data_IF_051598714671
#
_entry.id   IF_051598714671
#
_cell.length_a   1.000
_cell.length_b   1.000
_cell.length_c   1.000
_cell.angle_alpha   90.00
_cell.angle_beta   90.00
_cell.angle_gamma   90.00
#
_symmetry.space_group_name_H-M   'P 1'
#
loop_
_entity.id
_entity.type
_entity.pdbx_description
1 polymer ?
#
# COMPACT_ATOMS: atom_id res chain seq x y z
N UNK A 1 -0.79 -20.26 11.67
CA UNK A 1 -0.13 -19.01 11.46
C UNK A 1 -0.15 -18.64 10.55
N UNK A 2 -1.02 -17.16 10.47
CA UNK A 2 -0.60 -16.32 9.20
C UNK A 2 0.99 -15.40 9.66
N UNK A 3 1.59 -15.61 7.95
CA UNK A 3 2.62 -15.04 7.59
C UNK A 3 2.25 -13.21 7.80
N UNK A 4 3.70 -13.07 7.92
CA UNK A 4 3.93 -11.47 7.70
C UNK A 4 2.74 -11.01 6.41
N UNK A 5 3.08 -11.60 5.42
CA UNK A 5 2.48 -11.49 4.22
C UNK A 5 1.21 -11.50 3.68
N UNK A 6 0.51 -12.59 4.87
CA UNK A 6 -0.84 -12.54 4.38
C UNK A 6 -1.81 -11.78 5.53
N UNK A 7 -0.95 -11.24 6.28
CA UNK A 7 -1.41 -10.37 7.51
C UNK A 7 -0.92 -8.52 6.77
N UNK A 8 -0.53 -8.28 5.81
CA UNK A 8 -0.11 -7.41 4.91
C UNK A 8 -0.99 -7.52 3.61
N UNK A 9 -1.05 -8.39 3.44
CA UNK A 9 -1.90 -8.83 2.08
C UNK A 9 -3.80 -8.49 3.16
N UNK A 10 -3.78 -9.02 3.91
CA UNK A 10 -4.96 -8.74 4.67
C UNK A 10 -5.16 -6.96 4.68
N UNK A 11 -4.76 -6.75 5.26
CA UNK A 11 -4.42 -4.86 5.90
C UNK A 11 -4.70 -4.07 4.46
N UNK A 12 -4.06 -4.95 3.20
CA UNK A 12 -3.73 -3.79 2.04
C UNK A 12 -5.55 -4.22 1.44
N UNK A 13 -5.71 -5.20 1.54
CA UNK A 13 -7.00 -5.54 0.40
C UNK A 13 -8.37 -4.98 1.22
N UNK A 14 -8.35 -4.86 2.67
CA UNK A 14 -9.39 -4.45 3.57
C UNK A 14 -9.47 -2.88 4.59
N UNK A 15 -7.94 -2.87 4.81
CA UNK A 15 -8.17 -1.54 5.88
C UNK A 15 -8.18 -1.93 7.48
N UNK A 16 -8.21 -3.36 6.83
CA UNK A 16 -8.30 -4.43 8.47
C UNK A 16 -7.14 -4.45 9.58
N UNK A 17 -7.66 -4.26 10.97
CA UNK A 17 -6.40 -4.63 11.09
C UNK A 17 -4.87 -3.90 11.83
N UNK A 18 -4.82 -2.66 11.39
CA UNK A 18 -4.33 -1.58 11.42
C UNK A 18 -4.95 -0.27 10.64
N UNK A 19 -4.40 0.98 10.55
CA UNK A 19 -4.69 2.29 10.68
C UNK A 19 -3.93 3.11 9.18
N UNK A 20 -4.87 3.32 8.11
CA UNK A 20 -4.31 3.75 6.89
C UNK A 20 -4.53 5.24 7.08
N UNK A 21 -3.02 5.72 6.96
CA UNK A 21 -2.97 7.45 6.91
C UNK A 21 -2.45 7.74 5.47
N UNK A 22 -2.99 8.49 5.24
CA UNK A 22 -2.57 9.47 3.60
C UNK A 22 -1.54 10.84 4.28
N UNK A 23 -0.26 11.15 3.48
CA UNK A 23 0.37 12.01 2.97
C UNK A 23 -0.51 13.40 2.78
N UNK A 24 -0.29 14.56 2.78
CA UNK A 24 -1.14 16.11 2.47
C UNK A 24 -1.01 15.91 1.27
N UNK A 25 0.14 15.87 0.32
CA UNK A 25 -0.32 15.62 -1.13
C UNK A 25 -0.78 14.85 -1.66
N UNK A 26 -1.08 13.27 -0.74
CA UNK A 26 -2.67 12.28 -1.33
C UNK A 26 -3.74 13.41 -0.84
N UNK A 27 -3.76 13.62 -0.04
CA UNK A 27 -4.93 14.30 0.80
C UNK A 27 -5.49 15.13 0.24
N UNK A 28 -4.60 16.31 -0.91
CA UNK A 28 -4.98 17.62 -1.08
C UNK A 28 -5.74 17.02 -2.90
N UNK A 29 -5.70 15.76 -3.11
CA UNK A 29 -6.15 15.32 -4.23
C UNK A 29 -7.27 15.06 -4.27
N UNK A 30 -7.93 15.00 -5.72
CA UNK A 30 -9.64 14.78 -5.35
C UNK A 30 -9.94 13.88 -5.18
N UNK A 31 -10.88 13.42 -3.84
CA UNK A 31 -11.89 12.13 -3.70
C UNK A 31 -11.79 11.17 -4.63
N UNK A 32 -11.98 11.17 -5.75
CA UNK A 32 -12.43 9.95 -7.03
C UNK A 32 -10.75 9.74 -7.02
N UNK A 33 -9.36 10.67 -7.02
CA UNK A 33 -8.14 10.23 -7.29
C UNK A 33 -7.23 9.68 -6.02
N UNK A 34 -7.90 10.12 -4.88
CA UNK A 34 -7.46 9.14 -3.76
C UNK A 34 -8.22 7.47 -3.47
N UNK A 35 -9.48 7.74 -4.13
CA UNK A 35 -9.74 6.13 -4.29
C UNK A 35 -9.31 5.25 -5.03
N UNK A 36 -9.02 6.26 -6.25
CA UNK A 36 -8.01 5.39 -7.53
C UNK A 36 -6.71 4.83 -6.93
N UNK A 37 -6.50 5.74 -6.57
CA UNK A 37 -4.72 5.31 -5.66
C UNK A 37 -5.34 4.28 -4.63
N UNK A 38 -5.94 3.95 -3.73
CA UNK A 38 -6.33 3.22 -2.46
C UNK A 38 -6.56 1.53 -3.04
N UNK A 39 -7.24 1.90 -4.03
CA UNK A 39 -8.04 0.36 -4.98
C UNK A 39 -6.54 -0.01 -5.46
N UNK A 40 -5.67 0.82 -6.34
CA UNK A 40 -4.30 0.25 -6.53
C UNK A 40 -2.91 -0.06 -5.64
N UNK A 41 -3.07 0.29 -4.05
CA UNK A 41 -2.82 -0.27 -3.00
C UNK A 41 -3.55 -1.35 -2.86
N UNK A 42 -4.36 -1.55 -2.83
CA UNK A 42 -5.16 -2.98 -2.63
C UNK A 42 -4.96 -3.93 -3.44
N UNK A 43 -5.10 -3.87 -4.56
CA UNK A 43 -5.27 -4.70 -5.89
C UNK A 43 -3.34 -4.81 -6.42
N UNK A 44 -2.26 -4.38 -5.65
CA UNK A 44 -0.66 -4.21 -5.97
C UNK A 44 -0.43 -5.88 -5.74
N UNK A 45 0.56 -6.17 -7.02
CA UNK A 45 0.68 -7.61 -6.91
C UNK A 45 2.00 -7.65 -7.28
N UNK A 46 3.05 -6.33 -8.12
CA UNK A 46 4.05 -6.28 -8.57
C UNK A 46 5.35 -6.30 -7.12
N UNK A 47 4.86 -7.49 -6.55
CA UNK A 47 6.24 -7.46 -5.69
C UNK A 47 7.19 -8.45 -6.71
N UNK A 48 8.75 -7.84 -6.28
CA UNK A 48 10.00 -8.58 -7.05
C UNK A 48 11.05 -7.96 -5.56
N UNK A 49 11.88 -9.05 -6.16
CA UNK A 49 12.98 -8.81 -5.28
C UNK A 49 13.53 -7.66 -4.94
N UNK A 50 14.00 -6.52 -5.75
CA UNK A 50 14.28 -5.51 -5.27
C UNK A 50 13.22 -4.30 -4.72
N UNK A 51 11.78 -4.81 -4.26
CA UNK A 51 10.85 -4.02 -3.81
C UNK A 51 10.38 -4.90 -2.20
N UNK A 52 10.49 -6.17 -2.52
CA UNK A 52 10.14 -6.77 -1.73
C UNK A 52 11.04 -7.91 -1.63
N UNK A 53 12.68 -7.53 -0.53
CA UNK A 53 13.30 -8.70 -0.31
C UNK A 53 13.19 -9.76 -0.29
N UNK A 54 12.27 -9.33 1.43
CA UNK A 54 12.01 -10.19 2.53
C UNK A 54 10.61 -10.66 2.03
N UNK A 55 9.94 -11.01 1.01
CA UNK A 55 8.51 -11.60 1.09
C UNK A 55 7.33 -10.88 1.78
N UNK A 56 7.40 -10.08 2.29
CA UNK A 56 6.40 -9.33 3.33
C UNK A 56 5.55 -8.60 2.89
N UNK A 57 5.52 -8.48 2.06
CA UNK A 57 4.51 -7.25 1.30
C UNK A 57 4.05 -5.92 2.14
N UNK A 58 4.81 -5.59 2.81
CA UNK A 58 4.76 -4.05 3.65
C UNK A 58 4.95 -2.96 2.69
N UNK A 59 5.83 -2.96 1.41
CA UNK A 59 6.19 -1.65 -0.02
C UNK A 59 5.73 -1.80 -0.89
N UNK A 60 5.53 -0.74 -1.69
CA UNK A 60 4.96 -0.65 -3.44
C UNK A 60 4.91 0.96 -3.90
N UNK A 61 5.49 0.52 -4.84
CA UNK A 61 5.37 2.09 -5.51
C UNK A 61 4.55 1.45 -7.00
N UNK A 62 3.85 2.72 -7.64
CA UNK A 62 3.25 2.86 -8.70
C UNK A 62 3.49 4.41 -9.39
N UNK A 63 3.11 4.30 -11.00
CA UNK A 63 3.16 5.40 -11.40
C UNK A 63 1.48 5.44 -11.33
N UNK A 64 0.66 7.16 -11.36
CA UNK A 64 -0.32 7.11 -11.53
C UNK A 64 -0.31 8.67 -12.19
N UNK A 65 -0.53 8.62 -13.34
CA UNK A 65 -0.10 10.08 -14.33
C UNK A 65 1.40 10.13 -14.63
N UNK A 66 1.89 11.52 -14.05
CA UNK A 66 2.99 12.04 -13.93
C UNK A 66 4.09 11.70 -12.34
N UNK A 67 2.69 11.29 -11.46
CA UNK A 67 3.01 10.80 -10.41
C UNK A 67 3.86 9.61 -10.11
N UNK A 68 4.77 9.31 -9.20
CA UNK A 68 4.69 8.16 -8.27
C UNK A 68 4.31 8.12 -7.38
N UNK A 69 3.93 6.92 -7.10
CA UNK A 69 3.13 7.28 -5.45
C UNK A 69 3.72 6.09 -4.83
N UNK A 70 4.15 6.06 -3.79
CA UNK A 70 4.41 4.90 -2.64
C UNK A 70 3.57 4.66 -1.82
N UNK A 71 3.42 3.42 -1.17
CA UNK A 71 3.15 3.20 -0.44
C UNK A 71 4.12 2.19 0.75
N UNK A 72 3.75 1.84 1.82
CA UNK A 72 4.60 1.30 3.29
C UNK A 72 3.28 0.78 3.98
N UNK A 73 3.43 -0.22 4.90
CA UNK A 73 3.15 -0.37 6.19
C UNK A 73 4.02 -0.65 7.27
N UNK A 74 4.16 -0.16 8.70
CA UNK A 74 5.10 0.39 9.17
C UNK A 74 4.16 -0.70 10.24
N UNK A 75 5.22 -1.11 11.28
CA UNK A 75 4.80 -2.64 12.12
C UNK A 75 5.44 -1.08 13.37
N UNK A 76 4.18 -0.93 14.67
CA UNK A 76 4.68 -0.41 15.55
C UNK A 76 4.59 -1.68 16.62
N UNK A 77 5.55 -2.06 17.30
CA UNK A 77 5.98 -2.90 18.23
C UNK A 77 5.23 -2.90 19.67
#
# INVERSE_FOLDING_TARGET
>A
MSTIAELNDTFRRTGSGGTVIVTSGIAALPPETQGRILVKVASFDAFTENNDPYGAHDFGSFDFGEQSIFWKIDYYD
#
